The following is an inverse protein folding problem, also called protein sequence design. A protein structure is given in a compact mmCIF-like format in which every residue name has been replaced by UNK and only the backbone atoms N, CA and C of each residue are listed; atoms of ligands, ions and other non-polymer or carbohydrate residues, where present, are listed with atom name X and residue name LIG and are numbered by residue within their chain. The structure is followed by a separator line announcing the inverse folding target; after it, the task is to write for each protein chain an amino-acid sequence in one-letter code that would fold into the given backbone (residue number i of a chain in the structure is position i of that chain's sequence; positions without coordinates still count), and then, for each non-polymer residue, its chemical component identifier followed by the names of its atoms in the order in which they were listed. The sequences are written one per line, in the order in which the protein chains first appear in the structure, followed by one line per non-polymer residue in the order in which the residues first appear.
data_IF_560866396716
#
_entry.id   IF_560866396716
#
_cell.length_a   1.000
_cell.length_b   1.000
_cell.length_c   1.000
_cell.angle_alpha   90.00
_cell.angle_beta   90.00
_cell.angle_gamma   90.00
#
_symmetry.space_group_name_H-M   'P 1'
#
loop_
_entity.id
_entity.type
_entity.pdbx_description
1 polymer ?
#
# COMPACT_ATOMS: atom_id res chain seq x y z
N UNK A 1 -26.33 -16.70 -39.34
CA UNK A 1 -26.19 -17.59 -38.52
C UNK A 1 -25.56 -16.57 -37.49
N UNK A 2 -26.30 -16.42 -35.78
CA UNK A 2 -25.87 -15.88 -34.86
C UNK A 2 -24.48 -16.83 -34.00
N UNK A 3 -23.15 -16.15 -33.82
CA UNK A 3 -22.23 -16.84 -33.04
C UNK A 3 -22.58 -16.48 -31.38
N UNK A 4 -22.86 -18.19 -30.88
CA UNK A 4 -23.36 -17.71 -29.46
C UNK A 4 -22.29 -17.42 -29.01
N UNK A 5 -21.90 -16.31 -28.11
CA UNK A 5 -20.57 -16.06 -27.13
C UNK A 5 -21.11 -16.76 -25.83
N UNK A 6 -19.67 -17.81 -25.53
CA UNK A 6 -19.91 -18.16 -24.48
C UNK A 6 -19.49 -17.35 -23.39
N UNK A 7 -20.33 -17.37 -22.07
CA UNK A 7 -19.73 -16.05 -21.29
C UNK A 7 -18.72 -17.07 -20.42
N UNK A 8 -17.21 -16.68 -20.41
CA UNK A 8 -16.68 -17.16 -19.45
C UNK A 8 -16.74 -16.82 -18.23
N UNK A 9 -16.96 -18.06 -17.63
CA UNK A 9 -17.27 -17.87 -16.17
C UNK A 9 -15.92 -17.72 -15.89
N UNK A 10 -15.60 -16.89 -14.78
CA UNK A 10 -14.61 -16.18 -14.21
C UNK A 10 -14.96 -16.41 -12.36
N UNK A 11 -14.64 -17.48 -11.94
CA UNK A 11 -14.33 -17.30 -10.44
C UNK A 11 -13.48 -16.49 -9.59
N UNK A 12 -13.82 -15.87 -9.06
CA UNK A 12 -13.09 -15.02 -8.30
C UNK A 12 -12.15 -15.37 -7.42
N UNK A 13 -11.18 -15.12 -6.97
CA UNK A 13 -9.77 -16.10 -6.20
C UNK A 13 -10.37 -16.22 -4.74
N UNK A 14 -10.33 -17.22 -4.38
CA UNK A 14 -10.80 -18.29 -3.25
C UNK A 14 -9.41 -18.06 -2.02
N UNK A 15 -9.60 -17.86 -0.93
CA UNK A 15 -8.58 -17.82 -0.07
C UNK A 15 -9.35 -18.57 1.35
N UNK A 16 -8.15 -19.61 1.82
CA UNK A 16 -8.39 -20.21 3.12
C UNK A 16 -8.22 -19.04 4.62
N UNK A 17 -8.72 -19.24 5.56
CA UNK A 17 -8.53 -19.05 6.36
C UNK A 17 -7.11 -18.56 6.56
N UNK A 18 -6.76 -17.45 8.00
CA UNK A 18 -5.21 -16.89 7.81
C UNK A 18 -4.69 -16.86 6.75
N UNK A 19 -5.10 -17.04 5.58
CA UNK A 19 -4.16 -16.91 4.22
C UNK A 19 -3.26 -15.85 4.78
N UNK A 20 -3.78 -14.85 4.41
CA UNK A 20 -2.84 -13.44 4.96
C UNK A 20 -2.19 -13.28 6.06
N UNK A 21 -2.44 -14.03 6.85
CA UNK A 21 -2.15 -14.02 8.28
C UNK A 21 -0.72 -14.95 8.41
N UNK A 22 -0.60 -16.01 7.11
CA UNK A 22 0.43 -17.04 7.15
C UNK A 22 1.24 -16.28 5.68
N UNK A 23 0.87 -15.23 5.00
CA UNK A 23 1.58 -14.68 3.25
C UNK A 23 2.60 -13.44 3.45
N UNK A 24 1.34 -12.39 4.44
CA UNK A 24 1.99 -11.04 4.54
C UNK A 24 2.60 -10.66 5.60
N UNK A 25 2.17 -11.58 6.85
CA UNK A 25 2.40 -11.38 8.20
C UNK A 25 3.81 -10.71 8.57
N UNK A 26 4.69 -11.53 7.71
CA UNK A 26 6.52 -10.88 7.95
C UNK A 26 6.67 -9.67 7.73
N UNK A 27 5.69 -9.16 6.96
CA UNK A 27 5.53 -7.46 7.15
C UNK A 27 5.73 -6.73 8.58
N UNK A 28 4.43 -7.79 8.89
CA UNK A 28 4.25 -6.89 10.26
C UNK A 28 4.42 -7.57 11.21
N UNK A 29 5.06 -8.52 11.66
CA UNK A 29 5.96 -9.19 12.43
C UNK A 29 7.71 -9.09 12.60
N UNK A 30 8.30 -8.69 11.54
CA UNK A 30 9.63 -7.80 11.91
C UNK A 30 9.58 -6.88 11.68
N UNK A 31 10.08 -6.26 12.98
CA UNK A 31 9.82 -4.77 12.94
C UNK A 31 10.74 -4.20 11.99
N UNK A 32 12.09 -4.06 11.21
CA UNK A 32 12.79 -3.50 10.33
C UNK A 32 12.53 -3.80 8.96
N UNK A 33 11.42 -4.77 8.45
CA UNK A 33 10.92 -4.67 7.57
C UNK A 33 9.47 -3.67 7.65
N UNK A 34 8.91 -3.64 8.65
CA UNK A 34 7.51 -2.94 8.64
C UNK A 34 8.09 -1.48 8.88
N UNK A 35 9.42 -1.17 9.39
CA UNK A 35 9.93 0.06 9.23
C UNK A 35 10.52 0.52 7.71
N UNK A 36 10.80 -0.67 7.18
CA UNK A 36 11.32 -0.13 5.89
C UNK A 36 10.44 0.28 5.05
N UNK A 37 9.39 -0.45 4.93
CA UNK A 37 8.22 -0.74 4.37
C UNK A 37 7.49 0.69 4.83
N UNK A 38 7.51 1.16 5.90
CA UNK A 38 6.76 2.45 5.77
C UNK A 38 7.44 3.76 5.51
N UNK A 39 8.99 3.61 5.31
CA UNK A 39 9.75 4.76 5.41
C UNK A 39 9.92 4.19 3.28
N UNK A 40 9.44 3.32 2.39
CA UNK A 40 9.48 2.96 1.32
C UNK A 40 8.33 3.58 0.72
N UNK A 41 6.99 3.93 1.47
CA UNK A 41 5.40 3.85 0.98
C UNK A 41 5.59 6.01 0.93
N UNK A 42 6.74 6.04 1.74
CA UNK A 42 6.72 7.48 2.09
C UNK A 42 7.41 8.28 0.64
N UNK A 43 8.42 7.33 0.30
CA UNK A 43 9.43 7.83 -1.08
C UNK A 43 8.61 7.21 -2.42
N UNK A 44 7.82 6.40 -2.35
CA UNK A 44 6.77 6.33 -3.03
C UNK A 44 5.36 7.30 -3.58
N UNK A 45 5.20 8.13 -2.26
CA UNK A 45 4.79 9.54 -2.47
C UNK A 45 5.38 10.54 -2.46
N UNK A 46 6.71 10.54 -3.32
CA UNK A 46 7.47 11.18 -3.63
C UNK A 46 8.39 12.55 -2.29
N UNK A 47 8.07 11.95 -1.22
CA UNK A 47 8.79 12.57 -0.29
C UNK A 47 10.67 12.77 0.10
N UNK A 48 10.63 13.60 0.43
CA UNK A 48 12.00 14.25 0.28
C UNK A 48 12.45 14.07 1.56
N UNK A 49 11.79 13.84 2.40
CA UNK A 49 11.58 13.94 4.03
C UNK A 49 10.79 13.50 4.47
N UNK A 50 11.11 12.03 5.52
CA UNK A 50 10.53 11.36 6.50
C UNK A 50 11.05 11.36 7.83
N UNK A 51 10.11 12.17 8.85
CA UNK A 51 10.34 12.58 9.91
C UNK A 51 9.57 11.27 11.00
N UNK A 52 10.19 10.41 11.79
CA UNK A 52 9.75 9.01 12.36
C UNK A 52 10.23 9.22 14.26
N UNK A 53 8.95 9.43 14.72
CA UNK A 53 9.02 9.92 16.06
C UNK A 53 8.65 8.39 16.80
N UNK A 54 9.68 7.78 17.27
CA UNK A 54 10.08 6.51 18.15
C UNK A 54 9.34 6.69 19.66
N UNK A 55 8.27 5.76 20.05
CA UNK A 55 7.93 6.08 21.41
C UNK A 55 9.04 5.54 22.65
N UNK A 56 9.59 6.63 23.73
CA UNK A 56 10.13 5.86 24.54
C UNK A 56 9.57 4.39 25.42
N UNK A 57 8.25 4.36 25.66
CA UNK A 57 7.45 3.42 25.98
C UNK A 57 6.16 2.83 25.09
N UNK A 58 6.31 1.38 25.59
CA UNK A 58 5.26 0.21 24.81
C UNK A 58 3.57 1.08 24.74
N UNK A 59 3.21 0.48 23.58
CA UNK A 59 1.71 1.49 23.91
C UNK A 59 1.92 2.69 23.78
N UNK A 60 2.96 3.48 23.65
CA UNK A 60 2.39 5.06 22.82
C UNK A 60 2.32 5.01 21.33
N UNK A 61 2.12 5.96 20.83
CA UNK A 61 2.13 5.50 19.29
C UNK A 61 3.95 5.61 18.39
N UNK A 62 4.03 5.52 17.25
CA UNK A 62 5.00 5.25 16.21
C UNK A 62 4.53 6.24 15.17
N UNK A 63 5.11 7.25 15.19
CA UNK A 63 4.29 8.17 14.08
C UNK A 63 5.41 8.10 13.26
N UNK A 64 4.63 8.11 11.61
CA UNK A 64 5.78 8.63 10.74
C UNK A 64 4.81 9.44 9.61
N UNK A 65 5.73 10.39 9.30
CA UNK A 65 5.30 11.73 8.64
C UNK A 65 6.06 12.34 7.93
N UNK A 66 5.57 12.06 6.40
CA UNK A 66 6.25 12.26 5.18
C UNK A 66 5.41 13.78 4.60
N UNK A 67 6.37 14.09 3.62
CA UNK A 67 6.05 15.54 3.32
C UNK A 67 5.72 15.18 1.74
N UNK A 68 5.13 13.85 0.91
CA UNK A 68 4.67 13.27 -0.22
C UNK A 68 3.57 14.21 -0.41
N UNK A 69 3.32 13.83 -1.57
CA UNK A 69 1.93 14.08 -2.46
C UNK A 69 0.67 13.95 -2.06
N UNK A 70 0.83 12.91 -0.88
CA UNK A 70 -0.64 12.66 0.27
C UNK A 70 -1.15 11.64 -0.78
N UNK A 71 -2.70 11.78 0.12
CA UNK A 71 -3.84 11.46 -0.81
C UNK A 71 -5.10 11.92 -0.46
N UNK A 72 -5.75 11.77 -1.38
CA UNK A 72 -7.34 12.60 -1.40
C UNK A 72 -8.15 11.10 -0.56
N UNK A 73 -9.00 11.47 -0.21
CA UNK A 73 -10.06 10.23 0.53
C UNK A 73 -10.70 9.21 -0.32
N UNK A 74 -10.69 9.96 -1.25
CA UNK A 74 -11.27 8.44 -2.49
C UNK A 74 -9.95 7.99 -2.93
N UNK A 75 -8.69 8.55 -3.10
CA UNK A 75 -7.38 7.42 -3.24
C UNK A 75 -7.30 6.53 -1.85
N UNK A 76 -7.26 7.13 -0.33
CA UNK A 76 -7.19 6.32 0.64
C UNK A 76 -8.25 5.13 0.38
N UNK A 77 -9.08 5.55 0.38
CA UNK A 77 -10.62 4.40 -0.16
C UNK A 77 -10.28 3.43 -0.89
N UNK A 78 -9.81 3.54 -2.30
CA UNK A 78 -9.50 2.95 -3.21
C UNK A 78 -7.93 2.07 -2.98
N UNK A 79 -6.98 2.67 -2.23
CA UNK A 79 -6.06 2.39 -1.80
C UNK A 79 -5.39 1.64 -0.78
N UNK A 80 -6.21 1.91 0.24
CA UNK A 80 -5.92 1.50 1.54
C UNK A 80 -6.24 0.47 1.53
N UNK A 81 -5.58 -0.87 2.32
CA UNK A 81 -5.95 -2.20 2.34
C UNK A 81 -6.53 -3.03 1.15
N UNK A 82 -5.85 -2.78 -0.28
CA UNK A 82 -5.91 -2.96 -1.03
C UNK A 82 -4.76 -3.89 -1.39
N UNK A 83 -4.93 -5.70 -1.39
CA UNK A 83 -3.97 -6.21 -1.67
C UNK A 83 -3.40 -6.49 -3.07
N UNK A 84 -2.09 -6.33 -3.26
CA UNK A 84 -1.75 -6.71 -4.25
C UNK A 84 -2.02 -5.18 -5.12
N UNK A 85 -1.76 -3.88 -4.55
CA UNK A 85 -2.16 -2.97 -5.62
C UNK A 85 -0.91 -2.86 -6.63
N UNK A 86 -1.75 -2.83 -7.78
CA UNK A 86 -1.04 -2.48 -8.73
C UNK A 86 -0.50 -1.13 -9.06
N UNK A 87 0.85 -0.65 -8.53
CA UNK A 87 1.26 0.89 -8.53
C UNK A 87 1.16 1.54 -9.80
N UNK A 88 2.05 0.94 -10.26
CA UNK A 88 2.30 0.93 -11.61
C UNK A 88 0.82 1.74 -12.75
N UNK A 89 0.06 0.47 -12.79
CA UNK A 89 -1.18 0.66 -13.92
C UNK A 89 -2.03 1.71 -13.02
N UNK A 90 -1.91 1.65 -11.65
CA UNK A 90 -2.60 2.85 -11.30
C UNK A 90 -2.55 3.99 -10.93
N UNK A 91 -0.85 4.56 -11.22
CA UNK A 91 0.05 5.71 -11.26
C UNK A 91 1.00 6.09 -12.31
N UNK A 92 1.10 4.89 -12.83
CA UNK A 92 1.92 5.21 -14.22
C UNK A 92 3.32 4.56 -13.60
N UNK A 93 4.35 4.75 -14.30
CA UNK A 93 5.65 4.50 -13.74
C UNK A 93 6.37 5.06 -13.09
N UNK A 94 6.42 6.78 -13.05
CA UNK A 94 6.77 7.79 -12.98
C UNK A 94 6.36 8.00 -11.44
N UNK A 95 7.17 8.52 -10.12
CA UNK A 95 6.63 9.11 -9.28
C UNK A 95 6.15 10.95 -9.25
N UNK A 96 4.78 11.05 -8.90
CA UNK A 96 4.89 12.13 -8.46
C UNK A 96 5.36 13.17 -7.60
N UNK A 97 6.32 14.38 -7.92
CA UNK A 97 6.56 14.54 -6.34
C UNK A 97 5.97 16.05 -6.36
N UNK A 98 5.81 16.39 -5.29
CA UNK A 98 4.92 17.55 -4.55
C UNK A 98 5.12 19.35 -4.91
N UNK A 99 4.54 19.79 -5.78
CA UNK A 99 4.96 21.21 -6.53
C UNK A 99 5.50 22.20 -5.74
N UNK A 100 6.39 22.80 -6.24
CA UNK A 100 7.43 23.73 -5.84
C UNK A 100 8.58 23.44 -4.92
N UNK A 101 9.00 22.55 -5.18
CA UNK A 101 10.42 21.68 -4.70
C UNK A 101 11.24 21.89 -5.29
#
# INVERSE_FOLDING_TARGET
MAKTTKQKQSYGSLFEEDYLLRTLCHIARDPEVALTELVANAWDAGAALVDITIPLTKGANLVIKDDGHGMTAQQFKGRWMRLGYNRVKHQGQNVEFPPGR
#
